data_IF_736780025225
#
_entry.id   IF_736780025225
#
_cell.length_a   1.000
_cell.length_b   1.000
_cell.length_c   1.000
_cell.angle_alpha   90.00
_cell.angle_beta   90.00
_cell.angle_gamma   90.00
#
_symmetry.space_group_name_H-M   'P 1'
#
loop_
_entity.id
_entity.type
_entity.pdbx_description
1 polymer ?
#
# COMPACT_ATOMS: atom_id res chain seq x y z
N UNK A 1 12.95 1.13 -7.02
CA UNK A 1 13.04 3.19 -6.19
C UNK A 1 14.44 3.43 -6.99
N UNK A 2 15.20 3.07 -7.31
CA UNK A 2 16.56 3.98 -8.43
C UNK A 2 15.66 4.75 -9.50
N UNK A 3 14.86 4.38 -9.91
CA UNK A 3 13.88 4.91 -11.02
C UNK A 3 13.20 6.09 -11.12
N UNK A 4 13.24 6.61 -9.50
CA UNK A 4 12.38 7.69 -8.91
C UNK A 4 13.49 7.78 -7.69
N UNK A 5 14.66 8.61 -8.06
CA UNK A 5 15.62 8.61 -7.02
C UNK A 5 15.33 10.86 -7.38
N UNK A 6 14.33 10.96 -6.57
CA UNK A 6 14.38 12.41 -6.16
C UNK A 6 14.26 12.18 -4.43
N UNK A 7 15.47 12.68 -4.06
CA UNK A 7 16.52 12.60 -2.72
C UNK A 7 15.34 13.28 -2.03
N UNK A 8 14.57 14.39 -1.64
CA UNK A 8 13.74 14.85 -1.12
C UNK A 8 12.03 14.57 -1.17
N UNK A 9 11.80 13.36 -2.03
CA UNK A 9 10.65 13.03 -1.78
C UNK A 9 9.95 12.11 -0.82
N UNK A 10 9.14 12.12 -0.01
CA UNK A 10 8.50 11.64 0.87
C UNK A 10 7.51 10.55 -0.09
N UNK A 11 7.84 9.20 0.61
CA UNK A 11 7.19 8.30 -0.51
C UNK A 11 6.15 7.26 0.60
N UNK A 12 5.04 7.38 0.42
CA UNK A 12 4.31 6.53 1.06
C UNK A 12 3.28 5.13 0.75
N UNK A 13 3.70 4.24 1.17
CA UNK A 13 3.11 3.08 0.48
C UNK A 13 1.99 2.52 1.46
N UNK A 14 0.83 1.57 0.62
CA UNK A 14 -0.15 1.38 1.43
C UNK A 14 -0.33 -0.01 1.00
N UNK A 15 -1.23 -0.58 1.90
CA UNK A 15 -1.72 -2.22 1.72
C UNK A 15 -2.92 -2.10 2.67
N UNK A 16 -3.92 -3.34 2.05
CA UNK A 16 -5.26 -3.37 3.06
C UNK A 16 -4.90 -4.72 3.34
N UNK A 17 -3.68 -5.45 3.18
CA UNK A 17 -3.41 -6.71 3.80
C UNK A 17 -2.53 -6.91 5.02
N UNK A 18 -3.69 -6.58 6.40
CA UNK A 18 -3.05 -6.27 7.69
C UNK A 18 -1.36 -7.66 8.26
N UNK A 19 -2.06 -8.84 7.50
CA UNK A 19 -1.38 -9.73 7.42
C UNK A 19 0.24 -9.38 7.08
N UNK A 20 0.13 -8.76 5.32
CA UNK A 20 1.15 -8.42 4.68
C UNK A 20 2.14 -7.19 5.71
N UNK A 21 1.09 -6.33 6.13
CA UNK A 21 1.94 -5.15 7.05
C UNK A 21 2.41 -5.92 7.91
N UNK A 22 1.98 -6.76 8.80
CA UNK A 22 2.53 -7.40 9.92
C UNK A 22 3.85 -8.24 9.68
N UNK A 23 3.97 -9.20 8.55
CA UNK A 23 5.01 -9.19 7.93
C UNK A 23 6.44 -8.16 7.75
N UNK A 24 5.74 -7.26 7.15
CA UNK A 24 7.09 -6.25 6.60
C UNK A 24 7.56 -5.42 7.85
N UNK A 25 6.41 -5.27 9.25
CA UNK A 25 7.25 -4.89 10.07
C UNK A 25 7.63 -5.85 11.53
N UNK A 26 7.06 -6.76 11.05
CA UNK A 26 7.67 -7.82 12.47
C UNK A 26 8.19 -9.24 11.53
N UNK A 27 9.33 -9.66 12.24
CA UNK A 27 9.79 -10.98 11.70
C UNK A 27 9.10 -12.25 11.92
N UNK A 28 7.69 -12.15 11.43
CA UNK A 28 7.02 -13.66 11.78
C UNK A 28 7.08 -14.71 10.86
N UNK A 29 7.18 -15.82 10.90
CA UNK A 29 7.13 -16.85 10.79
C UNK A 29 6.23 -16.67 9.37
N UNK A 30 6.79 -17.51 8.29
CA UNK A 30 6.22 -17.51 6.99
C UNK A 30 6.64 -18.07 5.90
N UNK A 31 5.84 -18.55 5.11
CA UNK A 31 7.01 -19.41 3.82
C UNK A 31 8.44 -19.07 3.40
N UNK A 32 9.08 -19.55 3.04
CA UNK A 32 10.51 -19.21 2.26
C UNK A 32 9.89 -18.51 1.22
N UNK A 33 9.13 -18.56 0.64
CA UNK A 33 8.62 -17.40 -0.47
C UNK A 33 7.94 -16.28 -0.18
N UNK A 34 7.50 -16.24 1.59
CA UNK A 34 6.71 -14.32 1.93
C UNK A 34 7.59 -14.51 2.25
N UNK A 35 9.23 -14.67 2.58
CA UNK A 35 10.08 -14.04 3.50
C UNK A 35 10.86 -13.68 2.78
N UNK A 36 11.46 -14.36 1.63
CA UNK A 36 12.04 -13.71 0.28
C UNK A 36 11.36 -12.02 -0.22
N UNK A 37 10.00 -12.05 -0.31
CA UNK A 37 9.86 -11.00 -1.38
C UNK A 37 9.88 -9.67 0.22
N UNK A 38 9.48 -10.25 1.17
CA UNK A 38 9.36 -9.32 2.92
C UNK A 38 10.62 -8.53 2.94
N UNK A 39 12.04 -9.79 2.76
CA UNK A 39 13.18 -9.38 2.14
C UNK A 39 13.25 -8.07 1.31
N UNK A 40 12.89 -8.44 -0.06
CA UNK A 40 13.51 -8.02 -0.99
C UNK A 40 12.42 -6.17 -0.60
N UNK A 41 11.15 -6.16 -0.04
CA UNK A 41 10.54 -4.78 0.35
C UNK A 41 11.21 -3.82 1.14
N UNK A 42 12.18 -4.46 2.13
CA UNK A 42 12.51 -3.85 3.25
C UNK A 42 13.95 -3.81 2.87
N UNK A 43 14.66 -4.16 1.50
CA UNK A 43 15.93 -3.81 0.95
C UNK A 43 15.14 -2.52 0.53
N UNK A 44 14.18 -2.31 -0.24
CA UNK A 44 13.87 -1.43 -1.37
C UNK A 44 13.05 -0.26 -0.64
N UNK A 45 12.70 -0.59 0.58
CA UNK A 45 12.00 0.46 1.15
C UNK A 45 11.90 0.74 3.18
N UNK A 46 11.65 1.83 3.57
CA UNK A 46 11.84 1.94 4.71
C UNK A 46 10.61 1.22 5.61
N UNK A 47 10.12 0.46 6.53
CA UNK A 47 9.18 -0.56 7.29
C UNK A 47 8.08 0.47 7.76
N UNK A 48 8.54 1.66 8.10
CA UNK A 48 7.51 2.86 8.67
C UNK A 48 6.61 3.49 7.73
N UNK A 49 7.70 3.24 6.70
CA UNK A 49 6.72 3.99 4.99
C UNK A 49 5.27 3.08 4.83
N UNK A 50 4.82 2.40 5.39
CA UNK A 50 3.98 1.53 4.88
C UNK A 50 2.55 1.77 5.72
N UNK A 51 1.44 2.14 5.08
CA UNK A 51 0.54 2.47 5.92
C UNK A 51 -0.67 1.34 5.55
N UNK A 52 -1.73 1.05 6.59
CA UNK A 52 -2.62 0.22 6.10
C UNK A 52 -4.00 1.13 5.86
N UNK A 53 -4.07 0.91 4.71
CA UNK A 53 -5.67 1.35 4.03
C UNK A 53 -6.80 0.20 3.99
N UNK A 54 -8.08 0.95 4.44
CA UNK A 54 -9.20 -0.45 4.30
C UNK A 54 -9.31 -0.43 2.47
N UNK A 55 -9.43 -1.59 2.64
CA UNK A 55 -9.87 -2.54 0.98
C UNK A 55 -10.98 -2.07 0.41
N UNK A 56 -12.09 -1.37 0.76
CA UNK A 56 -13.00 -0.40 -0.05
C UNK A 56 -12.81 1.11 -0.31
N UNK A 57 -11.47 1.67 0.24
CA UNK A 57 -10.66 2.86 0.36
C UNK A 57 -9.33 2.12 -0.47
N UNK A 58 -8.98 0.98 -0.90
CA UNK A 58 -7.80 0.82 -1.73
C UNK A 58 -7.81 0.44 -2.62
N UNK A 59 -7.69 1.95 -3.91
CA UNK A 59 -8.17 1.58 -5.02
C UNK A 59 -7.23 0.64 -6.20
N UNK A 60 -6.44 -0.28 -6.03
CA UNK A 60 -5.80 -0.74 -6.43
C UNK A 60 -6.66 -2.38 -6.28
N UNK A 61 -7.55 -2.07 -5.14
CA UNK A 61 -8.75 -3.35 -5.40
C UNK A 61 -9.81 -3.67 -6.31
N UNK A 62 -10.12 -2.65 -7.34
CA UNK A 62 -10.45 -2.58 -8.15
C UNK A 62 -10.56 -2.84 -9.51
N UNK A 63 -8.41 -2.91 -9.14
CA UNK A 63 -7.84 -2.98 -10.60
C UNK A 63 -7.81 -4.72 -10.32
N UNK A 64 -7.39 -5.73 -9.17
CA UNK A 64 -7.23 -6.92 -8.71
C UNK A 64 -8.60 -7.73 -8.57
N UNK A 65 -9.30 -6.88 -8.70
CA UNK A 65 -10.66 -7.89 -8.69
C UNK A 65 -11.08 -8.33 -10.17
N UNK A 66 -10.94 -6.95 -10.54
CA UNK A 66 -11.53 -7.24 -12.25
C UNK A 66 -12.86 -5.99 -12.05
N UNK A 67 -12.86 -5.12 -13.01
CA UNK A 67 -14.04 -4.81 -13.13
C UNK A 67 -14.75 -4.15 -15.04
N UNK A 68 -15.63 -4.19 -14.97
CA UNK A 68 -15.73 -3.23 -15.99
C UNK A 68 -15.51 -2.70 -16.74
N UNK A 69 -15.47 -2.28 -18.26
CA UNK A 69 -14.48 -1.15 -18.68
C UNK A 69 -15.30 0.44 -18.55
N UNK A 70 -16.61 0.32 -18.48
CA UNK A 70 -17.11 1.92 -18.04
C UNK A 70 -17.03 1.71 -16.44
N UNK A 71 -17.20 0.70 -15.75
CA UNK A 71 -17.26 1.07 -14.14
C UNK A 71 -15.32 1.58 -14.12
N UNK A 72 -14.45 0.90 -14.75
CA UNK A 72 -13.10 1.42 -14.65
C UNK A 72 -12.80 2.87 -15.36
N UNK A 73 -13.46 3.13 -16.20
CA UNK A 73 -13.27 4.73 -16.68
C UNK A 73 -13.61 5.49 -15.79
N UNK A 74 -15.14 5.62 -15.34
CA UNK A 74 -15.75 5.88 -14.32
C UNK A 74 -15.03 6.05 -12.97
N UNK A 75 -14.44 5.09 -12.08
CA UNK A 75 -13.98 5.46 -11.28
C UNK A 75 -12.83 6.67 -11.22
N UNK A 76 -12.15 6.38 -12.52
CA UNK A 76 -10.94 7.30 -12.36
C UNK A 76 -9.27 6.81 -11.37
N UNK A 77 -9.36 5.39 -11.15
CA UNK A 77 -8.55 4.91 -10.50
C UNK A 77 -7.09 4.98 -10.21
N UNK A 78 -6.69 5.98 -11.76
CA UNK A 78 -5.59 6.58 -11.90
C UNK A 78 -5.20 7.71 -11.43
N UNK A 79 -6.24 8.68 -10.70
CA UNK A 79 -6.49 9.67 -10.05
C UNK A 79 -6.27 9.76 -7.98
N UNK A 80 -6.23 8.18 -7.75
CA UNK A 80 -6.15 8.06 -7.12
C UNK A 80 -7.75 8.46 -5.88
N UNK A 81 -7.35 7.52 -4.17
CA UNK A 81 -8.62 7.81 -3.67
C UNK A 81 -8.53 9.44 -3.17
N UNK A 82 -10.02 10.29 -2.83
CA UNK A 82 -9.87 11.43 -2.89
C UNK A 82 -8.98 12.09 -1.65
N UNK A 83 -8.54 11.41 -0.78
CA UNK A 83 -8.06 11.44 0.51
C UNK A 83 -6.74 11.38 0.42
N UNK A 84 -6.54 10.99 -0.63
CA UNK A 84 -4.95 10.95 -1.23
C UNK A 84 -4.27 12.54 -1.58
N UNK A 85 -5.23 13.26 -1.96
CA UNK A 85 -5.32 14.52 -2.28
C UNK A 85 -5.03 15.55 -1.17
N UNK A 86 -5.56 14.83 -0.11
CA UNK A 86 -5.95 15.83 1.54
C UNK A 86 -4.12 15.87 1.92
N UNK A 87 -4.11 16.89 2.78
CA UNK A 87 -3.04 17.15 4.18
C UNK A 87 -2.77 14.94 4.45
N UNK A 88 -1.33 14.66 4.66
CA UNK A 88 -1.05 14.12 5.41
C UNK A 88 -1.35 13.58 6.44
N UNK A 89 -1.95 14.51 7.04
CA UNK A 89 -2.78 14.17 8.60
C UNK A 89 -4.22 13.99 9.00
N UNK A 90 -4.62 14.27 7.38
CA UNK A 90 -6.23 13.82 7.20
C UNK A 90 -5.99 12.72 6.74
N UNK A 91 -5.13 11.57 6.59
CA UNK A 91 -5.18 10.66 5.66
C UNK A 91 -5.48 9.32 6.87
N UNK A 92 -6.45 8.67 5.97
CA UNK A 92 -6.26 7.13 7.35
C UNK A 92 -5.73 7.05 7.79
N UNK A 93 -5.71 6.72 9.50
CA UNK A 93 -4.99 6.69 10.78
C UNK A 93 -5.82 5.44 11.10
N UNK A 94 -6.00 4.83 10.20
CA UNK A 94 -6.96 2.96 11.00
C UNK A 94 -5.67 1.98 11.78
N UNK A 95 -5.86 2.16 13.15
CA UNK A 95 -5.36 0.79 13.82
C UNK A 95 -5.32 -0.16 13.40
N UNK A 96 -4.43 -0.87 12.94
CA UNK A 96 -4.48 -2.44 12.69
C UNK A 96 -4.65 -3.13 14.49
N UNK A 97 -6.23 -3.00 14.78
CA UNK A 97 -6.55 -3.93 15.80
C UNK A 97 -5.80 -5.55 15.95
N UNK A 98 -4.52 -5.65 16.30
CA UNK A 98 -3.89 -7.48 16.41
C UNK A 98 -5.11 -8.03 17.06
#
# INVERSE_FOLDING_TARGET
MKALDFPNLKITFWSDSTTVLWWIKEQGNCSVFVSNRVKEIRLLTKTHSWKYVPGNMNPADLLSRGCSPYKLLKSKWWEGSAWLKENPENWPTVEIIG
#
